data_IF_762037498222
#
_entry.id   IF_762037498222
#
_cell.length_a   1.000
_cell.length_b   1.000
_cell.length_c   1.000
_cell.angle_alpha   90.00
_cell.angle_beta   90.00
_cell.angle_gamma   90.00
#
_symmetry.space_group_name_H-M   'P 1'
#
loop_
_entity.id
_entity.type
_entity.pdbx_description
1 polymer ?
#
# COMPACT_ATOMS: atom_id res chain seq x y z
N UNK A 1 -33.69 48.57 -27.21
CA UNK A 1 -33.41 46.87 -26.85
C UNK A 1 -32.61 46.59 -25.80
N UNK A 2 -32.58 47.07 -24.60
CA UNK A 2 -31.86 45.80 -23.00
C UNK A 2 -33.41 45.56 -22.43
N UNK A 3 -34.09 46.37 -22.65
CA UNK A 3 -35.43 45.56 -22.05
C UNK A 3 -36.09 44.45 -22.28
N UNK A 4 -35.60 43.74 -23.64
CA UNK A 4 -36.82 42.72 -24.47
C UNK A 4 -35.94 41.32 -23.53
N UNK A 5 -34.53 41.71 -23.23
CA UNK A 5 -33.69 40.58 -22.45
C UNK A 5 -34.46 40.26 -21.20
N UNK A 6 -34.71 41.50 -20.76
CA UNK A 6 -34.81 41.20 -19.61
C UNK A 6 -36.67 40.61 -18.81
N UNK A 7 -37.20 40.83 -19.88
CA UNK A 7 -38.24 40.18 -19.98
C UNK A 7 -38.40 38.73 -20.36
N UNK A 8 -37.32 38.03 -21.08
CA UNK A 8 -37.34 36.87 -21.53
C UNK A 8 -36.41 36.01 -20.50
N UNK A 9 -35.49 36.61 -19.95
CA UNK A 9 -35.34 36.16 -18.51
C UNK A 9 -36.56 35.62 -17.34
N UNK A 10 -37.21 36.84 -17.57
CA UNK A 10 -38.17 36.70 -16.46
C UNK A 10 -39.02 35.29 -16.44
N UNK A 11 -39.24 34.75 -17.89
CA UNK A 11 -40.36 34.06 -18.44
C UNK A 11 -39.85 32.44 -18.34
N UNK A 12 -38.62 32.22 -18.22
CA UNK A 12 -38.14 31.19 -17.81
C UNK A 12 -37.96 31.12 -16.80
N UNK A 13 -38.40 31.61 -15.65
CA UNK A 13 -38.14 31.13 -14.06
C UNK A 13 -39.64 30.56 -13.57
N UNK A 14 -40.77 30.88 -14.48
CA UNK A 14 -41.89 30.45 -14.26
C UNK A 14 -42.62 29.26 -14.34
N UNK A 15 -41.42 28.68 -15.37
CA UNK A 15 -41.90 26.75 -16.14
C UNK A 15 -40.70 26.10 -15.57
N UNK A 16 -40.46 26.12 -14.39
CA UNK A 16 -40.28 24.95 -13.80
C UNK A 16 -41.11 23.59 -13.23
N UNK A 17 -40.98 22.62 -13.81
CA UNK A 17 -41.88 21.96 -13.59
C UNK A 17 -42.12 21.42 -12.20
N UNK A 18 -43.20 21.20 -11.67
CA UNK A 18 -43.35 21.00 -10.30
C UNK A 18 -43.51 19.57 -10.24
N UNK A 19 -42.19 18.73 -9.69
CA UNK A 19 -42.37 17.59 -9.20
C UNK A 19 -43.63 17.17 -8.55
N UNK A 20 -44.47 16.66 -9.13
CA UNK A 20 -45.21 16.01 -8.81
C UNK A 20 -45.16 15.08 -7.39
N UNK A 21 -45.09 15.17 -6.29
CA UNK A 21 -45.07 14.15 -5.21
C UNK A 21 -45.62 13.01 -4.99
N UNK A 22 -45.20 11.60 -6.45
CA UNK A 22 -46.14 10.53 -6.00
C UNK A 22 -46.25 10.13 -3.97
N UNK A 23 -47.49 10.15 -3.59
CA UNK A 23 -47.78 9.29 -2.32
C UNK A 23 -48.31 8.18 -2.71
N UNK A 24 -48.27 6.68 -1.79
CA UNK A 24 -48.86 6.06 -1.61
C UNK A 24 -49.38 5.29 -0.33
N UNK A 25 -50.38 4.63 -0.06
CA UNK A 25 -51.03 4.60 1.46
C UNK A 25 -50.13 3.42 1.95
N UNK A 26 -50.02 3.83 3.49
CA UNK A 26 -49.40 2.58 4.55
C UNK A 26 -50.59 1.16 4.48
N UNK A 27 -50.20 0.14 5.12
CA UNK A 27 -50.35 -1.23 4.86
C UNK A 27 -51.48 -1.49 6.02
N UNK A 28 -52.25 -0.47 6.14
CA UNK A 28 -53.78 -0.64 6.07
C UNK A 28 -54.72 -1.86 5.09
N UNK A 29 -55.46 -2.79 5.07
CA UNK A 29 -55.93 -3.71 3.56
C UNK A 29 -56.70 -2.43 2.73
N UNK A 30 -57.06 -1.30 3.21
CA UNK A 30 -57.92 -0.45 2.41
C UNK A 30 -57.96 0.54 3.38
N UNK A 31 -58.22 2.17 2.89
CA UNK A 31 -58.83 2.94 3.87
C UNK A 31 -60.21 3.63 3.06
N UNK A 32 -60.69 3.93 4.11
CA UNK A 32 -62.38 4.65 3.28
C UNK A 32 -61.95 5.91 3.18
N UNK A 33 -62.53 6.40 1.92
CA UNK A 33 -62.60 7.31 1.10
C UNK A 33 -63.99 8.49 1.82
N UNK A 34 -63.82 9.82 1.65
CA UNK A 34 -64.89 10.49 2.42
C UNK A 34 -64.67 11.59 1.52
N UNK A 35 -66.28 11.88 1.97
CA UNK A 35 -66.56 13.35 0.61
C UNK A 35 -66.05 14.56 0.62
N UNK A 36 -65.62 14.76 2.46
CA UNK A 36 -65.10 16.01 3.01
C UNK A 36 -64.07 15.64 4.00
N UNK A 37 -63.53 16.72 4.46
CA UNK A 37 -62.36 16.26 5.44
C UNK A 37 -62.71 15.67 6.88
N UNK A 38 -63.59 14.70 7.15
CA UNK A 38 -63.60 14.56 8.45
C UNK A 38 -64.48 12.76 8.11
N UNK A 39 -64.85 12.03 9.78
CA UNK A 39 -65.82 10.78 9.47
C UNK A 39 -67.07 11.47 9.83
N UNK A 40 -67.40 12.72 9.93
CA UNK A 40 -68.61 12.93 9.51
C UNK A 40 -69.20 13.10 8.27
N UNK A 41 -68.35 13.28 6.91
CA UNK A 41 -68.31 13.16 5.98
C UNK A 41 -68.91 11.60 5.23
N UNK A 42 -69.77 11.66 4.33
CA UNK A 42 -70.49 10.58 3.72
C UNK A 42 -69.10 9.64 3.27
N UNK A 43 -69.26 8.25 3.24
CA UNK A 43 -68.02 7.39 2.45
C UNK A 43 -68.66 7.26 1.67
N UNK A 44 -67.41 7.68 0.12
CA UNK A 44 -67.91 7.54 -1.75
C UNK A 44 -67.05 6.50 -2.02
N UNK A 45 -66.47 5.59 -0.97
CA UNK A 45 -66.00 4.42 -1.47
C UNK A 45 -64.34 4.00 -0.20
N UNK A 46 -63.80 3.03 -0.90
CA UNK A 46 -62.58 2.52 -0.18
C UNK A 46 -61.44 2.83 -1.19
N UNK A 47 -60.09 2.96 -0.50
CA UNK A 47 -58.76 2.73 -1.40
C UNK A 47 -57.54 1.76 -1.21
N UNK A 48 -57.22 0.90 -1.88
CA UNK A 48 -56.69 -0.80 -0.82
C UNK A 48 -55.03 0.25 -0.85
N UNK A 49 -54.44 -0.36 0.14
CA UNK A 49 -53.06 -0.43 0.27
C UNK A 49 -52.02 -0.44 -0.87
N UNK A 50 -50.95 0.13 -1.26
CA UNK A 50 -50.33 0.17 -1.97
C UNK A 50 -51.07 0.27 -3.77
N UNK A 51 -51.83 1.32 -3.50
CA UNK A 51 -52.93 2.26 -4.84
C UNK A 51 -52.23 3.24 -5.01
N UNK A 52 -51.21 3.55 -6.27
CA UNK A 52 -50.92 5.15 -6.32
C UNK A 52 -51.69 6.13 -6.36
N UNK A 53 -52.03 7.29 -5.36
CA UNK A 53 -52.77 8.05 -5.01
C UNK A 53 -51.95 9.48 -5.85
N UNK A 54 -53.10 10.68 -6.13
CA UNK A 54 -52.36 11.53 -6.21
C UNK A 54 -52.66 12.81 -5.17
N UNK A 55 -52.04 13.05 -4.61
CA UNK A 55 -52.41 14.36 -3.60
C UNK A 55 -52.58 15.19 -3.60
N UNK A 56 -53.87 16.26 -3.71
CA UNK A 56 -54.18 17.31 -4.53
C UNK A 56 -54.08 18.45 -3.56
N UNK A 57 -54.40 18.23 -1.98
CA UNK A 57 -54.55 19.39 -0.57
C UNK A 57 -54.30 18.12 0.64
N UNK A 58 -53.73 18.77 1.69
CA UNK A 58 -53.54 18.66 2.82
C UNK A 58 -54.23 19.26 4.16
N UNK A 59 -55.31 18.91 4.72
CA UNK A 59 -56.20 19.59 5.65
C UNK A 59 -55.12 19.08 7.07
N UNK A 60 -54.52 19.80 7.76
CA UNK A 60 -54.03 19.37 8.85
C UNK A 60 -54.73 19.37 9.91
N UNK A 61 -55.38 20.35 10.42
CA UNK A 61 -56.75 20.53 11.39
C UNK A 61 -57.39 19.26 11.11
N UNK A 62 -58.40 18.91 10.36
CA UNK A 62 -58.96 17.86 10.24
C UNK A 62 -58.23 16.44 9.74
N UNK A 63 -56.67 16.50 9.92
CA UNK A 63 -56.11 15.18 9.83
C UNK A 63 -56.35 14.20 8.38
N UNK A 64 -56.95 15.00 7.08
CA UNK A 64 -57.01 14.37 6.16
C UNK A 64 -56.45 14.79 4.69
N UNK A 65 -56.32 13.93 4.04
CA UNK A 65 -55.60 14.35 2.73
C UNK A 65 -56.79 14.61 2.05
N UNK A 66 -56.68 15.27 1.03
CA UNK A 66 -57.75 14.88 -0.33
C UNK A 66 -56.71 14.47 -1.40
N UNK A 67 -57.00 13.15 -1.99
CA UNK A 67 -56.38 12.76 -2.98
C UNK A 67 -57.51 12.09 -4.10
N UNK A 68 -56.74 11.79 -5.78
CA UNK A 68 -57.23 11.04 -6.35
C UNK A 68 -56.76 9.66 -6.84
N UNK A 69 -57.92 8.89 -6.64
CA UNK A 69 -57.51 7.92 -6.62
C UNK A 69 -57.38 7.26 -8.54
N UNK A 70 -56.70 6.04 -8.58
CA UNK A 70 -56.05 5.25 -9.69
C UNK A 70 -57.12 5.30 -10.92
N UNK A 71 -58.22 5.15 -10.80
CA UNK A 71 -59.56 5.53 -11.04
C UNK A 71 -60.38 6.72 -11.43
N UNK A 72 -60.08 7.70 -11.03
CA UNK A 72 -59.95 9.33 -11.35
C UNK A 72 -60.86 9.83 -10.45
N UNK A 73 -61.20 8.94 -9.31
CA UNK A 73 -62.60 9.62 -8.20
C UNK A 73 -61.48 10.49 -7.17
N UNK A 74 -61.94 11.40 -7.05
CA UNK A 74 -61.93 12.66 -5.77
C UNK A 74 -62.55 12.50 -4.83
N UNK A 75 -61.62 12.58 -3.68
CA UNK A 75 -62.05 12.40 -1.71
C UNK A 75 -61.00 12.44 -1.16
N UNK A 76 -61.34 12.18 0.28
CA UNK A 76 -60.37 12.79 1.24
C UNK A 76 -60.05 11.51 1.54
N UNK A 77 -59.01 10.96 2.14
CA UNK A 77 -58.44 10.08 3.10
C UNK A 77 -58.02 10.11 4.12
N UNK A 78 -57.37 9.73 5.28
CA UNK A 78 -57.45 9.73 6.63
C UNK A 78 -55.14 10.28 6.09
N UNK A 79 -54.56 11.16 6.59
CA UNK A 79 -53.35 11.97 6.31
C UNK A 79 -52.43 10.74 6.95
N UNK A 80 -52.68 10.02 7.91
CA UNK A 80 -51.33 8.83 8.26
C UNK A 80 -51.27 7.58 7.72
N UNK A 81 -52.06 7.79 6.65
CA UNK A 81 -52.52 6.40 5.83
C UNK A 81 -51.85 6.43 4.74
N UNK A 82 -51.24 8.37 3.99
CA UNK A 82 -50.72 8.29 3.08
C UNK A 82 -49.42 8.89 3.30
N UNK A 83 -48.35 7.68 2.92
CA UNK A 83 -46.54 6.75 2.82
C UNK A 83 -46.31 7.43 1.66
N UNK A 84 -45.09 8.21 1.30
CA UNK A 84 -44.27 8.16 0.06
C UNK A 84 -43.87 6.88 -0.17
N UNK A 85 -43.36 6.42 0.56
CA UNK A 85 -42.78 4.78 0.39
C UNK A 85 -43.70 4.00 -0.47
N UNK A 86 -43.08 3.23 -1.53
CA UNK A 86 -43.41 2.33 -2.48
C UNK A 86 -43.77 1.13 -1.71
N UNK A 87 -45.28 0.53 -1.54
CA UNK A 87 -45.67 -1.13 -1.33
C UNK A 87 -44.61 -2.01 -0.67
N UNK A 88 -44.92 -2.79 0.00
CA UNK A 88 -43.81 -4.29 0.32
C UNK A 88 -43.86 -4.97 -1.11
N UNK A 89 -45.06 -5.08 -2.09
CA UNK A 89 -45.16 -5.78 -3.08
C UNK A 89 -44.11 -5.60 -4.28
N UNK A 90 -43.72 -4.10 -3.95
CA UNK A 90 -42.53 -3.41 -4.78
C UNK A 90 -41.27 -3.38 -4.51
N UNK A 91 -41.43 -3.47 -3.10
CA UNK A 91 -39.99 -3.05 -2.44
C UNK A 91 -39.57 -4.88 -2.68
N UNK A 92 -40.10 -5.69 -2.52
CA UNK A 92 -40.06 -7.22 -2.41
C UNK A 92 -39.00 -7.67 -3.62
N UNK A 93 -39.17 -7.44 -4.81
CA UNK A 93 -38.30 -7.96 -5.71
C UNK A 93 -36.97 -6.87 -5.76
N UNK A 94 -36.66 -6.17 -5.65
CA UNK A 94 -35.65 -4.83 -5.49
C UNK A 94 -34.83 -5.52 -4.24
N UNK A 95 -35.33 -6.15 -3.13
CA UNK A 95 -34.45 -6.08 -2.05
C UNK A 95 -33.96 -7.58 -2.31
N UNK A 96 -34.56 -8.49 -2.78
CA UNK A 96 -34.35 -9.48 -3.18
C UNK A 96 -33.23 -9.78 -4.35
N UNK A 97 -33.20 -8.92 -5.42
CA UNK A 97 -32.30 -8.57 -6.24
C UNK A 97 -30.95 -8.11 -5.54
N UNK A 98 -31.04 -6.49 -4.28
CA UNK A 98 -30.00 -6.57 -3.58
C UNK A 98 -29.27 -7.15 -3.11
N UNK A 99 -30.14 -8.61 -2.46
CA UNK A 99 -29.25 -9.69 -1.86
C UNK A 99 -28.35 -10.27 -2.31
N UNK A 100 -29.28 -10.52 -3.60
CA UNK A 100 -28.12 -11.38 -4.49
C UNK A 100 -27.09 -10.81 -4.79
N UNK A 101 -27.02 -9.57 -5.52
CA UNK A 101 -25.74 -8.50 -5.66
C UNK A 101 -24.83 -8.40 -4.36
N UNK A 102 -25.53 -8.31 -3.19
CA UNK A 102 -24.75 -8.26 -1.86
C UNK A 102 -24.50 -9.90 -1.46
N UNK A 103 -24.89 -10.53 -1.95
CA UNK A 103 -24.04 -11.95 -1.79
C UNK A 103 -23.12 -12.04 -3.07
N UNK A 104 -23.29 -11.69 -4.21
CA UNK A 104 -22.14 -12.20 -5.00
C UNK A 104 -20.97 -11.09 -4.69
N UNK A 105 -21.65 -9.77 -4.30
CA UNK A 105 -20.17 -9.39 -4.39
C UNK A 105 -19.53 -9.56 -3.35
N UNK A 106 -19.89 -10.34 -2.11
CA UNK A 106 -19.45 -10.61 -1.06
C UNK A 106 -18.09 -11.81 -1.13
N UNK A 107 -19.10 -12.57 -1.95
CA UNK A 107 -18.20 -14.00 -2.71
C UNK A 107 -17.14 -13.61 -3.51
N UNK A 108 -17.10 -12.47 -4.06
CA UNK A 108 -16.06 -12.08 -5.20
C UNK A 108 -14.88 -11.56 -4.49
N UNK A 109 -15.35 -10.57 -3.11
CA UNK A 109 -14.68 -9.84 -2.47
C UNK A 109 -13.60 -10.74 -1.79
N UNK A 110 -14.39 -12.10 -1.21
CA UNK A 110 -13.63 -12.75 -0.66
C UNK A 110 -13.22 -13.59 -1.21
N UNK A 111 -13.05 -14.17 -2.44
CA UNK A 111 -11.85 -14.48 -3.29
C UNK A 111 -10.94 -13.96 -3.86
N UNK A 112 -11.48 -12.73 -4.28
CA UNK A 112 -9.84 -11.87 -4.08
C UNK A 112 -8.91 -11.28 -2.93
N UNK A 113 -9.81 -11.09 -1.27
CA UNK A 113 -9.04 -11.17 -0.46
C UNK A 113 -8.04 -12.71 -0.03
N UNK A 114 -8.39 -13.58 -0.52
CA UNK A 114 -7.80 -15.07 -0.77
C UNK A 114 -6.88 -14.96 -1.11
N UNK A 115 -6.98 -14.62 -2.51
CA UNK A 115 -6.21 -14.35 -3.78
C UNK A 115 -4.78 -13.70 -3.33
N UNK A 116 -5.43 -12.57 -2.55
CA UNK A 116 -4.15 -11.70 -2.10
C UNK A 116 -3.56 -11.91 -1.11
N UNK A 117 -3.65 -12.54 -0.06
CA UNK A 117 -3.74 -13.79 0.84
C UNK A 117 -2.83 -14.10 0.60
N UNK A 118 -2.93 -15.14 -0.64
CA UNK A 118 -2.10 -16.34 -0.83
C UNK A 118 -0.68 -15.46 -1.87
N UNK A 119 -1.03 -14.28 -2.59
CA UNK A 119 0.04 -14.00 -3.27
C UNK A 119 1.02 -12.78 -2.15
N UNK A 120 0.49 -12.56 -1.32
CA UNK A 120 1.73 -12.16 0.05
C UNK A 120 2.39 -12.99 0.57
N UNK A 121 1.27 -14.13 0.72
CA UNK A 121 2.49 -15.13 1.71
C UNK A 121 3.34 -15.78 0.58
N UNK A 122 3.31 -15.89 -0.46
CA UNK A 122 3.80 -16.08 -1.89
C UNK A 122 5.23 -15.48 -1.22
N UNK A 123 4.72 -14.02 -1.34
CA UNK A 123 5.64 -13.04 -1.79
C UNK A 123 6.64 -12.81 -0.19
N UNK A 124 6.50 -13.00 0.95
CA UNK A 124 7.08 -13.34 1.68
C UNK A 124 7.91 -14.64 1.89
N UNK A 125 7.45 -15.73 1.66
CA UNK A 125 7.86 -16.82 1.26
C UNK A 125 9.64 -16.66 0.62
N UNK A 126 9.12 -15.87 -0.69
CA UNK A 126 10.60 -15.47 -1.41
C UNK A 126 11.16 -14.37 -0.84
N UNK A 127 10.79 -13.41 -0.28
CA UNK A 127 11.63 -12.67 0.28
C UNK A 127 12.32 -13.26 1.51
N UNK A 128 12.03 -14.13 2.29
CA UNK A 128 12.35 -14.88 3.57
C UNK A 128 13.49 -15.97 3.34
N UNK A 129 13.48 -16.10 1.84
CA UNK A 129 14.79 -16.69 1.09
C UNK A 129 15.76 -16.31 0.85
N UNK A 130 15.28 -14.93 0.18
CA UNK A 130 16.41 -13.83 -0.07
C UNK A 130 17.14 -13.53 1.16
N UNK A 131 16.37 -12.96 2.24
CA UNK A 131 17.04 -12.72 3.18
C UNK A 131 18.22 -13.52 3.75
N UNK A 132 17.71 -15.01 4.04
CA UNK A 132 18.91 -15.90 3.91
C UNK A 132 20.02 -16.31 2.88
N UNK A 133 19.74 -16.23 1.93
CA UNK A 133 20.59 -16.42 1.02
C UNK A 133 21.81 -14.95 1.33
N UNK A 134 21.11 -13.74 1.34
CA UNK A 134 22.01 -12.53 1.98
C UNK A 134 22.57 -12.58 3.09
N UNK A 135 22.19 -13.18 3.71
CA UNK A 135 22.94 -13.38 5.10
C UNK A 135 24.11 -14.63 5.36
N UNK A 136 23.75 -15.59 4.27
CA UNK A 136 24.64 -16.36 3.84
C UNK A 136 25.92 -15.75 2.88
N UNK A 137 25.31 -14.88 1.99
CA UNK A 137 26.47 -14.34 1.27
C UNK A 137 27.28 -13.28 1.98
N UNK A 138 27.17 -12.85 2.82
CA UNK A 138 27.52 -11.94 3.87
C UNK A 138 28.06 -12.18 4.92
N UNK A 139 28.17 -13.44 4.96
CA UNK A 139 28.56 -14.45 6.07
C UNK A 139 30.01 -15.24 5.30
N UNK A 140 30.17 -15.62 4.21
CA UNK A 140 30.60 -16.06 3.13
C UNK A 140 31.74 -15.08 2.75
N UNK A 141 31.55 -13.89 2.50
CA UNK A 141 32.25 -12.59 1.93
C UNK A 141 33.03 -12.36 3.31
N UNK A 142 32.26 -12.09 4.39
CA UNK A 142 33.19 -11.70 5.81
C UNK A 142 34.55 -13.00 6.03
N UNK A 143 33.96 -14.33 5.58
CA UNK A 143 34.89 -15.61 6.12
C UNK A 143 36.46 -15.21 4.58
N UNK A 144 35.96 -14.81 3.60
CA UNK A 144 36.79 -14.74 2.66
C UNK A 144 37.43 -13.61 2.71
N UNK A 145 36.92 -12.43 3.65
CA UNK A 145 37.56 -10.97 3.79
C UNK A 145 39.23 -11.59 5.11
N UNK A 146 38.62 -12.45 6.27
CA UNK A 146 39.23 -12.55 6.90
C UNK A 146 40.88 -13.56 6.37
N UNK A 147 40.11 -14.50 5.67
CA UNK A 147 41.23 -15.37 5.04
C UNK A 147 42.14 -15.01 4.36
N UNK A 148 41.39 -13.73 3.10
CA UNK A 148 42.23 -12.52 2.08
C UNK A 148 43.32 -11.63 2.82
N UNK A 149 42.94 -11.46 4.45
CA UNK A 149 43.75 -10.65 5.38
C UNK A 149 44.79 -11.61 6.29
N UNK A 150 44.46 -12.72 6.48
CA UNK A 150 45.48 -13.98 6.69
C UNK A 150 46.18 -14.24 5.72
N UNK A 151 46.16 -14.49 4.99
CA UNK A 151 46.77 -14.64 3.28
C UNK A 151 48.41 -13.60 3.44
N UNK A 152 47.52 -12.17 3.53
CA UNK A 152 48.24 -11.21 3.71
C UNK A 152 49.32 -11.01 4.76
N UNK A 153 49.32 -11.76 5.73
CA UNK A 153 49.76 -11.34 6.89
C UNK A 153 50.93 -12.81 6.56
N UNK A 154 50.40 -13.62 6.91
CA UNK A 154 51.20 -15.06 5.99
C UNK A 154 52.31 -14.43 5.17
N UNK A 155 52.07 -14.16 4.16
CA UNK A 155 53.01 -13.57 3.26
C UNK A 155 54.10 -12.38 3.33
N UNK A 156 53.07 -11.35 4.05
CA UNK A 156 54.07 -10.57 4.81
C UNK A 156 55.27 -11.22 6.27
N UNK A 157 54.89 -12.27 6.73
CA UNK A 157 55.63 -13.22 7.66
C UNK A 157 56.72 -13.77 7.06
N UNK A 158 56.44 -14.16 5.92
CA UNK A 158 57.50 -14.68 4.77
C UNK A 158 58.29 -14.13 3.84
N UNK A 159 57.85 -12.70 3.94
CA UNK A 159 58.69 -11.86 3.26
C UNK A 159 59.68 -11.60 4.20
N UNK A 160 59.12 -11.14 5.50
CA UNK A 160 60.63 -10.96 6.35
C UNK A 160 61.44 -11.87 7.05
N UNK A 161 61.00 -13.22 6.94
CA UNK A 161 61.80 -14.08 7.12
C UNK A 161 62.62 -14.35 6.15
N UNK A 162 62.51 -13.98 5.18
CA UNK A 162 63.54 -14.57 3.58
C UNK A 162 64.31 -13.29 3.51
N UNK A 163 64.25 -12.07 4.07
CA UNK A 163 64.53 -10.80 4.36
C UNK A 163 65.52 -11.24 5.37
N UNK A 164 65.61 -11.63 6.69
CA UNK A 164 65.97 -11.67 8.01
C UNK A 164 67.10 -13.19 7.51
N UNK A 165 66.84 -14.26 6.53
CA UNK A 165 67.65 -15.68 6.64
C UNK A 165 69.22 -14.89 5.61
N UNK A 166 67.83 -13.86 4.23
CA UNK A 166 69.52 -13.27 3.47
C UNK A 166 70.11 -12.65 3.98
N UNK A 167 69.85 -11.66 5.29
CA UNK A 167 70.56 -10.38 5.54
C UNK A 167 71.81 -11.61 6.46
N UNK A 168 71.22 -12.36 7.40
CA UNK A 168 72.38 -13.16 8.26
C UNK A 168 73.17 -13.90 7.46
N UNK A 169 72.99 -14.36 6.41
CA UNK A 169 73.96 -15.09 5.26
C UNK A 169 74.83 -14.44 4.78
N UNK A 170 74.34 -12.88 4.44
CA UNK A 170 75.44 -11.71 3.64
C UNK A 170 76.30 -11.59 4.61
N UNK A 171 75.73 -11.48 6.37
CA UNK A 171 76.11 -10.72 7.18
C UNK A 171 77.45 -11.90 7.66
N UNK A 172 76.81 -12.91 7.80
CA UNK A 172 78.08 -13.95 8.30
C UNK A 172 79.28 -14.18 7.30
N UNK A 173 78.59 -14.46 5.63
CA UNK A 173 79.72 -14.48 5.36
C UNK A 173 81.04 -12.93 5.18
N UNK A 174 80.43 -11.75 5.04
CA UNK A 174 81.13 -11.14 5.18
C UNK A 174 81.50 -11.02 6.25
N UNK A 175 81.51 -10.85 7.66
CA UNK A 175 81.92 -11.46 9.05
C UNK A 175 83.29 -12.52 8.87
N UNK A 176 82.67 -13.28 8.54
CA UNK A 176 84.14 -14.49 7.89
C UNK A 176 85.30 -14.00 7.16
N UNK A 177 84.78 -13.20 5.95
CA UNK A 177 86.10 -12.90 5.13
C UNK A 177 86.61 -11.79 5.94
N UNK A 178 85.74 -10.61 6.14
CA UNK A 178 86.41 -9.58 7.18
C UNK A 178 87.33 -9.83 8.66
N UNK A 179 86.71 -10.95 9.80
CA UNK A 179 88.10 -11.34 10.00
C UNK A 179 89.24 -12.30 9.41
N UNK A 180 88.93 -13.53 8.46
CA UNK A 180 90.20 -13.90 7.70
C UNK A 180 91.03 -13.20 7.16
N UNK A 181 90.32 -11.77 7.01
CA UNK A 181 91.53 -10.78 6.65
C UNK A 181 91.81 -9.93 7.49
N UNK A 182 91.57 -9.63 8.40
CA UNK A 182 92.39 -9.15 9.61
C UNK A 182 92.99 -9.93 10.36
N UNK A 183 93.04 -11.11 10.42
CA UNK A 183 93.97 -12.16 11.04
C UNK A 183 95.35 -12.45 10.09
N UNK A 184 95.08 -12.45 8.92
CA UNK A 184 96.02 -12.49 7.66
C UNK A 184 96.64 -10.93 7.67
N UNK A 185 96.38 -9.80 7.61
CA UNK A 185 96.85 -8.63 7.74
C UNK A 185 97.93 -8.37 8.92
N UNK A 186 97.60 -8.99 9.72
CA UNK A 186 98.09 -9.35 11.54
C UNK A 186 99.45 -10.30 11.33
N UNK A 187 99.16 -11.15 10.77
CA UNK A 187 99.55 -12.34 10.85
C UNK A 187 100.87 -12.20 9.70
N UNK A 188 100.67 -11.96 8.40
CA UNK A 188 101.61 -11.70 7.75
C UNK A 188 102.79 -10.56 8.01
N UNK A 189 102.65 -10.05 8.16
CA UNK A 189 103.50 -8.67 8.77
C UNK A 189 104.83 -9.36 9.42
N UNK A 190 104.33 -10.60 10.22
CA UNK A 190 105.35 -10.74 11.23
C UNK A 190 105.84 -12.10 10.68
N UNK A 191 105.56 -12.53 9.75
CA UNK A 191 106.10 -14.09 9.35
C UNK A 191 106.89 -13.56 7.62
N UNK A 192 106.82 -13.13 7.13
CA UNK A 192 107.38 -12.60 6.22
C UNK A 192 108.61 -11.73 6.68
N UNK A 193 109.73 -11.84 6.51
CA UNK A 193 111.43 -11.20 7.18
C UNK A 193 111.23 -9.84 5.91
N UNK A 194 111.25 -9.30 6.80
CA UNK A 194 111.33 -7.50 6.14
C UNK A 194 113.10 -7.96 5.36
N UNK A 195 113.21 -7.34 3.96
CA UNK A 195 114.18 -7.22 3.07
C UNK A 195 114.49 -6.17 3.15
N UNK A 196 115.71 -6.26 3.72
CA UNK A 196 116.28 -4.80 4.44
C UNK A 196 116.57 -3.60 3.31
N UNK A 197 116.17 -2.95 2.36
CA UNK A 197 116.39 -2.16 1.14
C UNK A 197 117.82 -1.59 2.10
N UNK A 198 118.61 -1.38 1.87
CA UNK A 198 120.02 -1.01 1.95
C UNK A 198 119.71 0.38 1.23
N UNK A 199 120.47 1.12 1.60
CA UNK A 199 120.11 2.59 1.48
C UNK A 199 121.72 3.35 1.51
N UNK A 200 122.38 3.10 0.52
CA UNK A 200 123.40 4.04 -0.05
C UNK A 200 123.04 4.76 -0.76
N UNK A 201 122.70 6.15 -0.57
CA UNK A 201 124.20 7.25 -0.34
C UNK A 201 124.88 7.09 -1.35
N UNK A 202 125.15 8.65 -1.70
CA UNK A 202 125.03 9.24 -3.01
C UNK A 202 126.85 9.01 -3.29
N UNK A 203 127.13 8.50 -4.43
CA UNK A 203 128.36 9.36 -5.34
C UNK A 203 127.97 9.11 -7.15
#
# INVERSE_FOLDING_TARGET
>A
MKHLYSALMLLIVLVAPRAMAENYISDELFTYMHSGPGTQYRIIGSVDAGNKITVLSRDRDAGYTQVVDSRGRKGWVKSDYVTTQPGLKERLPALEAELKRVKSALASAQDDAKAQQKGLVESLAKRNEQISKLEAHSSDLNKKLIEAQSEIRALRAKIDTQKDDLLMRWFTYGGMVAGGGLLFGLVLPHLIPRKKRRRDGWA
#
